data_IF_916304211759
#
_entry.id   IF_916304211759
#
_cell.length_a   1.000
_cell.length_b   1.000
_cell.length_c   1.000
_cell.angle_alpha   90.00
_cell.angle_beta   90.00
_cell.angle_gamma   90.00
#
_symmetry.space_group_name_H-M   'P 1'
#
loop_
_entity.id
_entity.type
_entity.pdbx_description
1 polymer ?
#
# COMPACT_ATOMS: atom_id res chain seq x y z
N UNK A 1 9.62 8.92 -24.25
CA UNK A 1 9.49 10.17 -22.50
C UNK A 1 8.97 10.02 -21.58
N UNK A 2 9.43 9.40 -20.50
CA UNK A 2 8.99 8.61 -19.62
C UNK A 2 8.73 9.85 -18.65
N UNK A 3 7.58 10.83 -18.09
CA UNK A 3 6.86 10.98 -17.39
C UNK A 3 7.50 11.20 -16.09
N UNK A 4 8.03 11.87 -15.39
CA UNK A 4 8.74 10.88 -14.23
C UNK A 4 7.87 10.81 -13.38
N UNK A 5 7.77 9.17 -12.75
CA UNK A 5 6.18 8.80 -12.12
C UNK A 5 6.96 9.26 -10.64
N UNK A 6 6.15 10.00 -10.09
CA UNK A 6 6.31 10.77 -8.67
C UNK A 6 7.29 9.71 -7.70
N UNK A 7 7.59 10.41 -7.06
CA UNK A 7 8.50 9.62 -5.52
C UNK A 7 6.75 9.25 -4.97
N UNK A 8 6.95 7.58 -4.52
CA UNK A 8 5.94 6.84 -3.59
C UNK A 8 5.93 7.83 -2.08
N UNK A 9 5.28 8.35 -1.53
CA UNK A 9 5.15 9.09 -0.41
C UNK A 9 5.57 8.38 0.86
N UNK A 10 4.92 6.76 0.89
CA UNK A 10 5.78 5.64 1.92
C UNK A 10 5.38 4.15 1.39
N UNK A 11 6.10 3.27 2.49
CA UNK A 11 6.16 1.99 2.08
C UNK A 11 4.87 1.66 1.47
N UNK A 12 4.77 0.37 0.70
CA UNK A 12 3.51 -0.52 0.35
C UNK A 12 4.23 -1.61 0.22
N UNK A 13 3.64 -2.10 1.80
CA UNK A 13 3.71 -3.72 2.17
C UNK A 13 2.63 -4.47 1.21
N UNK A 14 3.12 -5.68 0.68
CA UNK A 14 2.51 -7.06 0.62
C UNK A 14 1.70 -7.64 1.17
N UNK A 15 0.28 -7.77 1.08
CA UNK A 15 -0.70 -7.92 2.15
C UNK A 15 -1.78 -9.04 0.74
N UNK A 16 -2.60 -9.76 1.83
CA UNK A 16 -3.52 -10.70 1.31
C UNK A 16 -4.59 -10.50 2.04
N UNK A 17 -5.47 -9.49 2.00
CA UNK A 17 -6.41 -9.07 2.78
C UNK A 17 -8.15 -9.28 1.80
N UNK A 18 -8.96 -9.85 2.10
CA UNK A 18 -10.23 -9.35 1.66
C UNK A 18 -10.46 -8.08 1.47
N UNK A 19 -10.82 -7.71 -0.10
CA UNK A 19 -12.06 -6.36 -0.04
C UNK A 19 -13.22 -6.22 -0.90
N UNK A 20 -14.15 -5.87 0.13
CA UNK A 20 -15.14 -5.66 -0.71
C UNK A 20 -15.22 -3.75 -1.17
N UNK A 21 -15.89 -3.66 -2.73
CA UNK A 21 -15.43 -2.53 -3.58
C UNK A 21 -17.06 -2.15 -3.67
N UNK A 22 -17.55 -1.28 -3.43
CA UNK A 22 -19.07 -0.39 -3.65
C UNK A 22 -18.51 0.93 -4.75
N UNK A 23 -18.87 0.32 -6.04
CA UNK A 23 -18.99 1.20 -7.47
C UNK A 23 -20.11 2.24 -7.42
N UNK A 24 -20.10 3.35 -7.65
CA UNK A 24 -21.32 4.44 -8.09
C UNK A 24 -22.64 4.14 -8.60
N UNK A 25 -22.48 3.18 -9.65
CA UNK A 25 -23.26 2.62 -10.08
C UNK A 25 -24.41 1.18 -9.69
N UNK A 26 -23.85 1.27 -8.56
CA UNK A 26 -24.71 0.02 -7.06
C UNK A 26 -23.71 -1.11 -7.51
N UNK A 27 -22.79 -1.41 -8.17
CA UNK A 27 -21.92 -2.60 -8.72
C UNK A 27 -21.20 -2.57 -7.65
N UNK A 28 -20.76 -4.39 -6.66
CA UNK A 28 -20.23 -4.10 -6.02
C UNK A 28 -19.19 -5.77 -6.58
N UNK A 29 -18.12 -5.23 -6.16
CA UNK A 29 -17.09 -6.13 -6.36
C UNK A 29 -16.48 -6.67 -5.21
N UNK A 30 -15.93 -8.07 -5.03
CA UNK A 30 -14.92 -8.92 -4.43
C UNK A 30 -13.79 -8.61 -4.86
N UNK A 31 -12.91 -8.70 -4.14
CA UNK A 31 -11.24 -9.32 -4.45
C UNK A 31 -10.34 -9.64 -3.25
N UNK A 32 -8.90 -8.62 -3.46
CA UNK A 32 -8.51 -9.00 -2.71
C UNK A 32 -7.11 -7.52 -3.19
N UNK A 33 -7.00 -7.37 -1.70
CA UNK A 33 -6.28 -6.42 -1.26
C UNK A 33 -4.41 -7.05 -1.61
N UNK A 34 -3.38 -6.81 -2.58
CA UNK A 34 -2.27 -6.94 -2.22
C UNK A 34 -0.75 -6.09 -2.27
N UNK A 35 -1.28 -4.68 -1.68
CA UNK A 35 -0.38 -4.29 -1.14
C UNK A 35 -1.34 -2.91 -0.60
N UNK A 36 -1.11 -2.54 0.47
CA UNK A 36 -0.96 -1.71 1.87
C UNK A 36 -0.26 -0.38 1.89
N UNK A 37 -0.66 0.72 2.07
CA UNK A 37 0.09 1.88 2.29
C UNK A 37 -0.69 2.66 3.00
N UNK A 38 -0.25 4.01 3.74
CA UNK A 38 -1.14 4.69 4.87
C UNK A 38 -1.92 5.71 3.38
N UNK A 39 -1.88 5.31 2.21
CA UNK A 39 -2.15 6.40 1.71
C UNK A 39 -3.26 5.56 0.60
N UNK A 40 -2.83 4.22 0.35
CA UNK A 40 -3.70 3.87 -0.21
C UNK A 40 -3.12 1.94 -0.59
N UNK A 41 -4.44 1.42 -1.67
CA UNK A 41 -4.05 0.39 -1.89
C UNK A 41 -4.03 -0.19 -3.36
N UNK A 42 -3.56 -1.54 -3.08
CA UNK A 42 -4.09 -2.20 -4.48
C UNK A 42 -4.51 -3.41 -4.56
N UNK A 43 -5.66 -3.16 -5.41
CA UNK A 43 -7.12 -4.03 -5.34
C UNK A 43 -6.67 -5.57 -6.48
N UNK A 44 -6.58 -6.59 -6.19
CA UNK A 44 -7.32 -7.41 -7.84
C UNK A 44 -8.58 -7.92 -7.43
N UNK A 45 -8.61 -8.20 -8.69
CA UNK A 45 -10.46 -8.19 -8.89
C UNK A 45 -10.60 -9.37 -10.27
N UNK A 46 -11.64 -10.07 -9.83
CA UNK A 46 -12.39 -10.90 -11.20
C UNK A 46 -13.03 -9.74 -12.24
N UNK A 47 -13.56 -8.70 -11.71
CA UNK A 47 -14.38 -7.49 -12.44
C UNK A 47 -13.38 -6.72 -12.42
N UNK A 48 -13.68 -5.69 -13.46
CA UNK A 48 -13.14 -4.13 -13.81
C UNK A 48 -13.22 -3.86 -12.60
N UNK A 49 -12.16 -2.66 -12.24
CA UNK A 49 -12.74 -1.14 -11.29
C UNK A 49 -11.61 -0.56 -11.99
N UNK A 50 -12.20 0.65 -12.93
CA UNK A 50 -11.67 1.53 -13.93
C UNK A 50 -11.04 2.87 -13.13
N UNK A 51 -9.77 3.31 -14.04
CA UNK A 51 -9.62 4.45 -13.55
C UNK A 51 -9.89 5.63 -13.56
N UNK A 52 -9.87 6.66 -12.67
CA UNK A 52 -10.63 7.54 -12.15
C UNK A 52 -12.35 7.55 -11.89
N UNK A 53 -12.43 6.24 -11.59
CA UNK A 53 -13.61 6.06 -10.56
C UNK A 53 -13.60 6.25 -9.31
N UNK A 54 -14.35 6.73 -8.86
CA UNK A 54 -14.45 7.07 -6.91
C UNK A 54 -15.66 6.15 -6.67
N UNK A 55 -15.19 5.14 -5.79
CA UNK A 55 -15.66 3.85 -4.98
C UNK A 55 -15.55 3.98 -3.62
N UNK A 56 -15.96 2.99 -2.70
CA UNK A 56 -15.67 2.68 -1.45
C UNK A 56 -15.26 1.30 -1.22
N UNK A 57 -14.27 1.44 -0.61
CA UNK A 57 -13.79 -0.02 -0.11
C UNK A 57 -13.39 -0.37 0.89
N UNK A 58 -13.77 -1.43 1.63
CA UNK A 58 -14.04 -2.37 2.77
C UNK A 58 -12.55 -3.55 3.10
N UNK A 59 -12.09 -3.34 3.66
CA UNK A 59 -11.64 -4.53 4.15
C UNK A 59 -11.27 -4.90 5.99
N UNK A 60 -10.63 -5.69 6.12
CA UNK A 60 -9.98 -6.13 7.49
C UNK A 60 -8.78 -5.74 8.07
N UNK A 61 -8.48 -5.04 8.98
CA UNK A 61 -6.48 -5.35 9.46
C UNK A 61 -6.51 -6.71 10.11
N UNK A 62 -5.86 -7.54 9.50
CA UNK A 62 -5.07 -8.51 10.09
C UNK A 62 -4.97 -8.31 11.93
N UNK A 63 -4.34 -7.81 12.02
CA UNK A 63 -4.30 -8.10 13.82
C UNK A 63 -4.99 -7.54 14.87
N UNK A 64 -6.04 -6.54 14.34
CA UNK A 64 -7.28 -5.84 15.07
C UNK A 64 -8.59 -6.03 14.31
N UNK A 65 -8.72 -6.39 13.68
CA UNK A 65 -9.70 -7.33 12.65
C UNK A 65 -10.69 -5.71 12.80
N UNK A 66 -9.89 -4.70 12.83
CA UNK A 66 -11.12 -3.24 12.20
C UNK A 66 -11.20 -3.63 11.14
N UNK A 67 -12.27 -3.65 11.03
CA UNK A 67 -12.89 -2.50 9.51
C UNK A 67 -12.57 -1.43 9.21
N UNK A 68 -11.83 -1.14 8.23
CA UNK A 68 -11.57 0.10 7.64
C UNK A 68 -12.40 0.15 6.30
N UNK A 69 -13.46 1.09 6.14
CA UNK A 69 -14.18 1.23 5.21
C UNK A 69 -14.31 3.23 4.61
N UNK A 70 -13.20 3.07 3.80
CA UNK A 70 -13.69 4.72 3.16
C UNK A 70 -13.93 4.71 1.61
N UNK A 71 -13.68 5.95 1.24
CA UNK A 71 -13.99 6.19 -0.16
C UNK A 71 -12.25 6.03 -0.52
N UNK A 72 -12.23 5.80 -1.85
CA UNK A 72 -11.21 6.09 -3.19
C UNK A 72 -11.23 6.39 -4.42
N UNK A 73 -10.25 7.04 -4.64
CA UNK A 73 -10.07 7.28 -6.01
C UNK A 73 -9.31 6.20 -6.53
N UNK A 74 -9.94 5.56 -7.80
CA UNK A 74 -8.98 4.33 -8.97
C UNK A 74 -8.00 5.28 -9.69
N UNK A 75 -6.58 4.99 -9.12
CA UNK A 75 -5.89 6.41 -10.00
C UNK A 75 -5.02 5.24 -10.96
N UNK A 76 -4.95 4.11 -11.15
CA UNK A 76 -4.97 3.80 -12.35
C UNK A 76 -5.46 2.43 -12.77
N UNK A 77 -5.42 1.50 -13.53
CA UNK A 77 -6.23 0.26 -14.02
C UNK A 77 -4.99 -0.62 -14.64
N UNK A 78 -4.92 -1.23 -14.41
CA UNK A 78 -4.22 -2.95 -15.47
C UNK A 78 -5.38 -3.99 -15.48
N UNK A 79 -4.84 -4.80 -16.12
CA UNK A 79 -5.21 -6.26 -16.12
C UNK A 79 -3.96 -7.38 -16.96
N UNK A 80 -4.49 -8.55 -16.56
CA UNK A 80 -3.33 -10.06 -17.02
C UNK A 80 -4.04 -9.45 -18.37
N UNK A 81 -3.07 -9.30 -19.26
CA UNK A 81 -3.10 -9.48 -20.90
C UNK A 81 -2.80 -11.15 -21.34
N UNK A 82 -1.84 -12.06 -20.73
CA UNK A 82 -1.60 -13.36 -20.65
C UNK A 82 -2.61 -14.15 -21.09
N UNK A 83 -3.78 -13.50 -20.07
CA UNK A 83 -5.26 -14.46 -20.10
C UNK A 83 -5.85 -14.43 -21.58
N UNK A 84 -6.39 -15.52 -22.36
CA UNK A 84 -6.72 -15.20 -23.45
C UNK A 84 -8.33 -14.94 -23.49
N UNK A 85 -8.91 -15.78 -22.36
CA UNK A 85 -10.18 -15.55 -22.24
C UNK A 85 -10.47 -14.55 -21.37
N UNK A 86 -11.66 -13.45 -21.79
CA UNK A 86 -11.93 -12.85 -21.19
C UNK A 86 -12.69 -12.99 -19.70
N UNK A 87 -13.27 -14.21 -19.31
CA UNK A 87 -14.06 -14.61 -17.93
C UNK A 87 -12.95 -14.80 -17.11
N UNK A 88 -11.27 -15.23 -17.59
CA UNK A 88 -10.05 -15.83 -16.59
C UNK A 88 -9.66 -14.46 -16.39
N UNK A 89 -9.38 -12.94 -16.87
CA UNK A 89 -9.07 -12.04 -17.12
C UNK A 89 -8.62 -11.49 -15.92
N UNK A 90 -7.47 -11.41 -14.69
CA UNK A 90 -7.01 -10.74 -13.50
C UNK A 90 -6.98 -9.19 -13.58
N UNK A 91 -8.01 -8.13 -13.08
CA UNK A 91 -7.93 -7.34 -12.93
C UNK A 91 -7.27 -6.29 -11.79
N UNK A 92 -6.58 -5.33 -11.98
CA UNK A 92 -5.48 -4.60 -11.00
C UNK A 92 -5.43 -2.97 -11.36
N UNK A 93 -5.89 -2.41 -9.92
CA UNK A 93 -6.42 -1.52 -9.52
C UNK A 93 -5.34 -0.69 -8.59
N UNK A 94 -4.72 0.26 -8.17
CA UNK A 94 -4.34 1.22 -7.48
C UNK A 94 -5.46 2.37 -7.04
N UNK A 95 -5.92 2.12 -5.78
CA UNK A 95 -6.85 2.95 -5.49
C UNK A 95 -6.00 3.82 -4.04
N UNK A 96 -6.07 5.13 -4.45
CA UNK A 96 -5.70 6.22 -3.56
C UNK A 96 -6.98 6.43 -2.16
N UNK A 97 -6.91 6.27 -0.97
CA UNK A 97 -7.83 6.80 -0.09
C UNK A 97 -8.29 8.30 -0.43
N UNK A 98 -9.30 8.44 -0.10
CA UNK A 98 -10.56 9.70 0.00
C UNK A 98 -10.93 9.70 1.81
N UNK A 99 -11.16 11.00 1.93
CA UNK A 99 -11.18 11.34 3.26
C UNK A 99 -10.56 10.32 4.64
N UNK A 100 -9.70 10.03 4.85
CA UNK A 100 -9.06 9.03 5.66
C UNK A 100 -9.28 9.55 6.86
N UNK A 101 -9.92 9.38 7.70
CA UNK A 101 -10.03 9.99 9.51
C UNK A 101 -8.50 9.30 9.75
N UNK A 102 -7.87 10.89 11.05
CA UNK A 102 -6.54 10.07 11.38
C UNK A 102 -6.41 8.81 12.30
N UNK A 103 -7.52 8.97 12.92
CA UNK A 103 -7.56 7.35 13.38
C UNK A 103 -7.34 5.69 12.50
N UNK A 104 -8.02 5.77 11.24
CA UNK A 104 -7.67 5.22 10.65
C UNK A 104 -6.36 5.10 10.30
N UNK A 105 -6.16 6.64 9.42
CA UNK A 105 -4.80 6.66 9.08
C UNK A 105 -3.68 6.01 9.85
N UNK A 106 -4.00 6.46 11.35
CA UNK A 106 -3.05 5.83 12.48
C UNK A 106 -2.89 4.57 12.60
N UNK A 107 -4.09 3.70 12.44
CA UNK A 107 -4.15 2.41 12.22
C UNK A 107 -3.62 1.12 10.77
N UNK A 108 -3.88 2.16 10.13
CA UNK A 108 -2.93 1.81 8.89
C UNK A 108 -1.53 1.99 9.04
N UNK A 109 -1.10 3.10 9.26
CA UNK A 109 0.25 3.62 9.47
C UNK A 109 0.94 2.70 10.46
N UNK A 110 0.32 2.18 11.43
CA UNK A 110 0.53 1.13 12.68
C UNK A 110 1.14 0.24 12.03
N UNK A 111 0.20 -0.26 11.61
CA UNK A 111 0.46 -1.84 10.61
C UNK A 111 1.64 -1.75 9.77
N UNK A 112 1.33 -0.71 9.23
CA UNK A 112 2.49 -0.93 7.86
C UNK A 112 3.80 -0.91 8.02
N UNK A 113 4.01 0.10 9.25
CA UNK A 113 5.22 0.15 10.40
C UNK A 113 5.88 -1.33 11.03
N UNK A 114 5.06 -2.11 11.41
CA UNK A 114 5.01 -3.06 12.30
C UNK A 114 5.28 -4.52 10.98
N UNK A 115 4.73 -4.05 10.13
CA UNK A 115 5.09 -5.48 8.45
C UNK A 115 6.71 -4.95 8.59
N UNK A 116 7.42 -3.59 8.89
CA UNK A 116 9.15 -3.80 8.64
C UNK A 116 9.95 -4.33 9.39
N UNK A 117 9.01 -4.86 10.75
CA UNK A 117 9.75 -6.19 11.51
C UNK A 117 9.71 -7.57 10.52
N UNK A 118 9.04 -7.62 9.54
CA UNK A 118 9.01 -8.93 8.81
C UNK A 118 9.89 -8.67 7.91
N UNK A 119 11.60 -9.57 8.44
CA UNK A 119 12.80 -9.62 7.79
C UNK A 119 12.59 -10.29 6.02
N UNK A 120 11.67 -11.07 5.64
CA UNK A 120 11.33 -12.13 4.54
C UNK A 120 10.60 -10.70 3.70
N UNK A 121 9.98 -10.06 4.24
CA UNK A 121 8.89 -9.15 3.29
C UNK A 121 10.00 -8.45 2.97
N UNK A 122 10.22 -7.80 3.82
CA UNK A 122 11.56 -6.59 3.37
C UNK A 122 12.63 -7.00 2.25
N UNK A 123 12.99 -8.50 2.70
CA UNK A 123 14.33 -8.84 1.65
C UNK A 123 13.17 -8.87 0.30
N UNK A 124 12.11 -9.51 0.29
CA UNK A 124 11.41 -9.86 -1.11
C UNK A 124 11.10 -8.53 -2.05
N UNK A 125 10.87 -6.86 -0.61
CA UNK A 125 10.83 -5.92 -1.47
C UNK A 125 11.93 -5.97 -1.98
N UNK A 126 12.96 -5.79 -1.57
CA UNK A 126 14.34 -5.29 -1.70
C UNK A 126 14.60 -4.31 -0.73
N UNK A 127 15.55 -4.09 0.14
CA UNK A 127 15.79 -3.10 1.08
C UNK A 127 15.62 -1.28 0.25
N UNK A 128 16.62 -1.51 -1.01
CA UNK A 128 16.57 0.12 -1.69
C UNK A 128 15.28 0.58 -1.73
N UNK A 129 14.25 -0.14 -2.47
CA UNK A 129 13.47 0.80 -2.81
C UNK A 129 12.78 0.72 -1.16
N UNK A 130 12.70 -0.33 -0.21
CA UNK A 130 12.19 0.10 1.11
C UNK A 130 12.51 1.41 1.48
N UNK A 131 14.24 1.28 1.38
CA UNK A 131 14.56 2.28 2.50
C UNK A 131 14.01 3.74 1.25
N UNK A 132 13.91 4.24 -0.10
CA UNK A 132 13.03 5.07 -1.31
C UNK A 132 12.11 5.49 -0.61
N UNK A 133 11.66 4.76 0.19
CA UNK A 133 9.64 4.87 0.53
C UNK A 133 9.90 5.28 1.70
N UNK A 134 11.25 4.69 2.62
CA UNK A 134 10.70 5.00 4.09
C UNK A 134 11.18 6.47 4.72
N UNK A 135 12.22 7.19 3.30
CA UNK A 135 12.63 8.26 3.84
C UNK A 135 12.12 9.45 3.39
N UNK A 136 10.95 8.95 2.46
CA UNK A 136 9.40 10.14 2.18
C UNK A 136 8.38 10.09 3.26
N UNK A 137 8.31 9.38 4.13
CA UNK A 137 7.90 9.20 5.49
C UNK A 137 7.83 10.59 6.19
N UNK A 138 6.51 11.20 6.64
CA UNK A 138 6.94 12.18 7.65
C UNK A 138 8.19 11.72 9.05
N UNK A 139 8.84 13.13 9.77
CA UNK A 139 9.96 12.40 10.09
C UNK A 139 9.80 11.89 11.46
N UNK A 140 9.04 11.73 12.26
CA UNK A 140 8.24 10.62 13.70
C UNK A 140 8.26 9.43 12.84
N UNK A 141 7.52 8.84 11.98
CA UNK A 141 7.51 7.84 11.55
C UNK A 141 8.47 7.31 10.57
N UNK A 142 9.58 8.21 9.67
CA UNK A 142 10.59 8.10 9.43
C UNK A 142 11.86 7.33 10.15
N UNK A 143 12.12 8.10 11.18
CA UNK A 143 12.83 7.40 12.53
C UNK A 143 12.34 5.96 13.02
N UNK A 144 11.00 6.27 13.07
CA UNK A 144 10.58 4.73 13.69
C UNK A 144 11.21 3.51 12.90
N UNK A 145 10.85 4.07 11.61
CA UNK A 145 10.87 2.74 10.28
C UNK A 145 12.59 2.70 10.27
N UNK A 146 13.57 3.41 10.18
CA UNK A 146 14.85 3.50 10.27
C UNK A 146 14.86 2.57 11.55
N UNK A 147 14.52 2.81 12.40
CA UNK A 147 15.20 1.93 13.97
C UNK A 147 14.94 0.45 13.57
N UNK A 148 13.44 0.19 13.37
CA UNK A 148 13.36 -1.01 12.93
C UNK A 148 14.12 -1.28 11.78
N UNK A 149 14.66 -0.78 11.00
CA UNK A 149 15.30 -1.39 9.70
C UNK A 149 17.32 -1.96 10.35
N UNK A 150 17.13 -0.94 11.60
CA UNK A 150 18.53 -1.12 12.11
C UNK A 150 19.12 -2.25 13.04
N UNK A 151 17.79 -2.21 13.81
CA UNK A 151 17.50 -3.56 14.92
C UNK A 151 17.92 -4.45 13.79
N UNK A 152 16.80 -4.66 12.88
CA UNK A 152 16.85 -5.93 11.74
C UNK A 152 18.09 -6.17 11.62
N UNK A 153 19.44 -5.09 11.42
CA UNK A 153 20.60 -5.55 10.50
C UNK A 153 20.40 -5.16 8.71
N UNK A 154 19.45 -4.68 8.52
CA UNK A 154 19.32 -3.82 7.00
C UNK A 154 20.08 -3.19 6.95
N UNK A 155 20.53 -2.21 7.94
CA UNK A 155 21.20 -0.86 7.69
C UNK A 155 22.20 -1.06 8.88
N UNK A 156 23.22 -0.34 8.89
CA UNK A 156 24.21 -0.03 10.21
C UNK A 156 23.67 1.24 10.89
N UNK A 157 24.22 1.62 12.08
CA UNK A 157 23.63 2.55 12.76
C UNK A 157 23.97 4.04 12.10
N UNK A 158 25.54 3.98 11.55
CA UNK A 158 26.09 4.86 10.82
C UNK A 158 25.09 5.51 9.26
N UNK A 159 24.75 4.30 8.88
CA UNK A 159 24.05 4.48 7.49
C UNK A 159 22.43 4.88 8.47
N UNK A 160 22.24 4.74 9.64
CA UNK A 160 20.58 5.81 10.10
C UNK A 160 20.82 6.75 10.23
N UNK A 161 22.04 7.07 11.21
CA UNK A 161 22.19 8.79 11.40
C UNK A 161 22.49 9.42 9.97
N UNK A 162 22.53 9.14 8.51
CA UNK A 162 22.82 10.04 7.45
C UNK A 162 21.61 9.75 7.18
N UNK A 163 20.68 8.81 7.13
CA UNK A 163 19.24 8.78 6.40
C UNK A 163 18.35 9.94 7.29
N UNK A 164 18.35 9.72 8.56
CA UNK A 164 17.65 10.38 9.52
C UNK A 164 17.67 12.09 9.04
N UNK A 165 18.98 12.16 8.83
CA UNK A 165 19.59 13.87 8.23
C UNK A 165 19.32 14.26 7.11
N UNK A 166 19.02 13.35 6.14
CA UNK A 166 19.33 13.76 4.79
C UNK A 166 17.87 14.41 4.59
N UNK A 167 18.43 15.49 3.60
CA UNK A 167 17.13 16.97 2.69
C UNK A 167 16.64 16.66 2.04
#
# INVERSE_FOLDING_TARGET
MEEGRKRRKCPRIPVYLDVRVDQQDGIVVKGKVINLSTEGICIKTDDPVFANEEITVEFLLPDTLTSVRLGGQVVWYRYDTKTVEKKDQVHFSGVQFLDLVESQRSLIRYFTLKMLHDVELVREQGIERVLSDVLNLPPKERKTALNILTHKGFITEEQREELEYAD
#
